data_IF_667216212955
#
_entry.id   IF_667216212955
#
_cell.length_a   1.000
_cell.length_b   1.000
_cell.length_c   1.000
_cell.angle_alpha   90.00
_cell.angle_beta   90.00
_cell.angle_gamma   90.00
#
_symmetry.space_group_name_H-M   'P 1'
#
loop_
_entity.id
_entity.type
_entity.pdbx_description
1 polymer ?
#
# COMPACT_ATOMS: atom_id res chain seq x y z
N UNK A 1 -5.32 -2.90 -19.91
CA UNK A 1 -5.80 -3.35 -18.90
C UNK A 1 -4.73 -4.29 -18.81
N UNK A 2 -4.56 -5.29 -17.68
CA UNK A 2 -3.82 -6.48 -17.29
C UNK A 2 -4.72 -7.68 -18.29
N UNK A 3 -3.63 -8.50 -19.28
CA UNK A 3 -4.48 -9.80 -19.34
C UNK A 3 -5.13 -10.59 -18.43
N UNK A 4 -6.62 -10.13 -18.36
CA UNK A 4 -7.43 -10.94 -17.74
C UNK A 4 -7.29 -12.80 -18.50
N UNK A 5 -6.17 -13.74 -17.63
CA UNK A 5 -5.96 -14.96 -17.35
C UNK A 5 -7.81 -14.96 -16.97
N UNK A 6 -8.66 -15.71 -17.60
CA UNK A 6 -9.59 -16.25 -16.92
C UNK A 6 -8.94 -17.42 -15.38
N UNK A 7 -8.99 -17.36 -14.18
CA UNK A 7 -8.40 -18.13 -13.52
C UNK A 7 -6.52 -18.18 -13.39
N UNK A 8 -6.31 -16.85 -13.70
CA UNK A 8 -5.02 -16.67 -12.98
C UNK A 8 -4.95 -15.41 -11.89
N UNK A 9 -4.05 -15.75 -10.93
CA UNK A 9 -4.21 -15.20 -9.57
C UNK A 9 -3.47 -13.45 -9.93
N UNK A 10 -3.01 -12.87 -9.03
CA UNK A 10 -2.11 -11.33 -9.37
C UNK A 10 -1.28 -11.31 -10.20
N UNK A 11 -1.26 -10.19 -11.18
CA UNK A 11 0.45 -9.96 -11.77
C UNK A 11 0.45 -10.54 -13.09
N UNK A 12 1.82 -11.05 -13.09
CA UNK A 12 2.21 -11.57 -14.58
C UNK A 12 3.25 -12.98 -14.71
N UNK A 13 2.83 -13.52 -15.72
CA UNK A 13 3.67 -14.81 -15.43
C UNK A 13 5.32 -14.90 -15.70
N UNK A 14 5.72 -13.64 -16.86
CA UNK A 14 6.73 -13.34 -16.91
C UNK A 14 6.94 -11.74 -16.91
N UNK A 15 8.49 -11.13 -16.66
CA UNK A 15 9.16 -10.17 -16.91
C UNK A 15 8.83 -9.46 -18.34
N UNK A 16 8.39 -10.34 -19.16
CA UNK A 16 8.25 -9.69 -20.43
C UNK A 16 6.91 -9.32 -20.94
N UNK A 17 5.96 -10.19 -20.10
CA UNK A 17 4.32 -9.76 -19.78
C UNK A 17 4.29 -8.60 -18.86
N UNK A 18 4.76 -8.29 -17.64
CA UNK A 18 4.87 -7.23 -17.07
C UNK A 18 5.15 -5.70 -17.74
N UNK A 19 5.73 -6.00 -18.31
CA UNK A 19 6.36 -4.64 -19.36
C UNK A 19 5.53 -4.51 -20.65
N UNK A 20 4.73 -5.13 -20.72
CA UNK A 20 3.38 -5.24 -22.01
C UNK A 20 2.19 -4.63 -21.25
N UNK A 21 2.53 -4.54 -19.75
CA UNK A 21 1.24 -4.21 -18.85
C UNK A 21 0.37 -2.56 -19.10
N UNK A 22 -0.88 -2.37 -18.73
CA UNK A 22 -0.80 -0.90 -18.71
C UNK A 22 -0.15 -0.44 -17.88
N UNK A 23 0.42 0.98 -18.42
CA UNK A 23 0.46 1.69 -17.35
C UNK A 23 0.17 2.41 -16.11
N UNK A 24 0.76 2.64 -15.30
CA UNK A 24 -0.07 3.07 -13.50
C UNK A 24 -0.85 4.38 -14.38
N UNK A 25 -1.96 4.48 -13.64
CA UNK A 25 -2.49 6.02 -13.18
C UNK A 25 -2.32 6.41 -11.79
N UNK A 26 -1.88 5.56 -10.56
CA UNK A 26 -1.98 6.20 -9.43
C UNK A 26 -0.23 5.26 -9.07
N UNK A 27 -0.01 6.26 -7.96
CA UNK A 27 0.99 6.25 -7.14
C UNK A 27 0.99 5.82 -6.01
N UNK A 28 1.23 5.65 -4.90
CA UNK A 28 1.05 5.35 -3.74
C UNK A 28 2.36 6.09 -2.98
N UNK A 29 2.71 6.38 -2.02
CA UNK A 29 3.81 7.02 -1.41
C UNK A 29 3.91 7.54 0.20
N UNK A 30 4.45 6.72 0.76
CA UNK A 30 4.94 6.66 2.32
C UNK A 30 5.01 8.14 2.39
N UNK A 31 4.66 9.15 3.32
CA UNK A 31 4.88 10.40 3.53
C UNK A 31 5.40 10.47 5.06
N UNK A 32 6.83 10.96 5.38
CA UNK A 32 7.84 10.83 6.65
C UNK A 32 7.79 11.83 7.41
N UNK A 33 6.69 12.26 8.59
CA UNK A 33 7.46 13.69 9.22
C UNK A 33 8.15 13.04 10.64
N UNK A 34 8.45 12.07 10.66
CA UNK A 34 9.38 12.04 11.54
C UNK A 34 10.92 12.89 11.22
N UNK A 35 11.52 13.25 12.65
CA UNK A 35 12.41 13.87 12.44
C UNK A 35 12.24 15.10 11.32
N UNK A 36 11.39 15.75 11.86
CA UNK A 36 10.71 16.90 10.98
C UNK A 36 10.22 18.03 12.89
N UNK A 37 9.77 19.17 12.16
CA UNK A 37 9.56 20.05 13.25
C UNK A 37 7.77 19.97 13.32
N UNK A 38 7.34 19.18 12.78
CA UNK A 38 5.91 18.66 12.42
C UNK A 38 5.10 17.44 13.62
N UNK A 39 4.68 17.72 14.32
CA UNK A 39 3.97 17.08 15.04
C UNK A 39 2.83 16.58 14.70
N UNK A 40 2.99 15.43 13.87
CA UNK A 40 1.70 14.85 12.91
C UNK A 40 2.22 13.21 12.67
N UNK A 41 1.40 12.59 12.69
CA UNK A 41 1.33 11.07 12.18
C UNK A 41 1.80 10.69 10.65
N UNK A 42 2.80 10.33 10.05
CA UNK A 42 3.03 9.75 9.35
C UNK A 42 1.51 9.16 8.04
N UNK A 43 1.87 9.48 6.69
CA UNK A 43 0.62 9.25 6.03
C UNK A 43 0.88 8.50 4.71
N UNK A 44 -0.04 7.86 4.02
CA UNK A 44 -0.30 7.41 2.86
C UNK A 44 -0.44 8.41 1.97
N UNK A 45 0.23 9.10 1.17
CA UNK A 45 -0.22 9.61 -0.17
C UNK A 45 -0.49 8.57 -1.38
N UNK A 46 -1.88 9.26 -1.90
CA UNK A 46 -2.11 8.78 -3.56
C UNK A 46 -2.22 9.98 -4.45
N UNK A 47 -1.07 9.60 -5.35
CA UNK A 47 -1.07 10.61 -6.15
C UNK A 47 -1.57 10.10 -7.74
N UNK A 48 -2.16 11.06 -8.52
CA UNK A 48 -2.73 10.74 -10.14
C UNK A 48 -1.56 10.86 -10.91
N UNK A 49 -1.12 9.99 -11.53
CA UNK A 49 -0.21 9.88 -12.50
C UNK A 49 -0.73 9.71 -13.94
N UNK A 50 -2.20 9.55 -14.02
CA UNK A 50 -2.38 9.72 -15.46
C UNK A 50 -2.35 11.07 -16.28
N UNK A 51 -1.83 11.38 -17.28
CA UNK A 51 -0.98 12.24 -18.30
C UNK A 51 -3.26 13.00 -18.51
N UNK A 52 -3.80 12.41 -18.97
CA UNK A 52 -5.05 12.78 -19.01
C UNK A 52 -6.00 13.05 -18.00
N UNK A 53 -5.86 12.91 -16.60
CA UNK A 53 -6.52 13.12 -15.87
C UNK A 53 -6.28 14.98 -15.42
N UNK A 54 -7.39 15.75 -15.04
CA UNK A 54 -7.32 16.88 -14.48
C UNK A 54 -7.26 17.28 -13.53
N UNK A 55 -6.62 15.75 -12.41
CA UNK A 55 -5.72 16.08 -11.25
C UNK A 55 -4.54 15.32 -11.61
N UNK A 56 -3.91 15.16 -12.98
CA UNK A 56 -2.48 14.84 -12.98
C UNK A 56 -1.53 15.69 -12.54
N UNK A 57 -0.52 14.41 -11.73
CA UNK A 57 0.88 15.04 -10.47
C UNK A 57 0.50 16.04 -9.41
N UNK A 58 -1.12 15.74 -8.91
CA UNK A 58 -1.53 15.67 -8.06
C UNK A 58 -1.53 15.07 -6.50
N UNK A 59 -2.04 15.20 -5.68
CA UNK A 59 -2.33 14.24 -4.30
C UNK A 59 -3.57 14.46 -4.37
N UNK A 60 -4.31 13.11 -4.67
CA UNK A 60 -5.80 13.31 -4.38
C UNK A 60 -5.90 12.60 -3.18
N UNK A 61 -5.07 11.72 -2.44
CA UNK A 61 -5.91 11.51 -1.04
C UNK A 61 -5.08 11.42 -0.35
N UNK A 62 -4.84 11.76 1.11
CA UNK A 62 -3.87 11.40 1.95
C UNK A 62 -4.84 10.62 2.98
N UNK A 63 -3.97 9.24 3.74
CA UNK A 63 -4.52 8.24 4.67
C UNK A 63 -3.61 8.58 5.61
N UNK A 64 -4.20 9.51 7.10
CA UNK A 64 -3.10 9.51 7.92
C UNK A 64 -3.10 7.84 8.69
N UNK A 65 -1.90 8.29 9.43
CA UNK A 65 -1.82 6.99 10.01
C UNK A 65 -2.26 7.07 11.52
N UNK A 66 -3.27 6.02 12.40
CA UNK A 66 -3.78 6.75 13.64
C UNK A 66 -2.26 7.01 14.70
N UNK A 67 -0.85 6.67 14.42
CA UNK A 67 -0.10 7.08 15.64
C UNK A 67 0.81 7.96 14.99
N UNK A 68 1.61 9.01 16.22
CA UNK A 68 3.11 9.17 15.85
C UNK A 68 4.11 8.71 15.99
N UNK A 69 5.29 9.17 15.04
CA UNK A 69 6.69 8.55 15.38
C UNK A 69 6.87 7.04 14.74
N UNK A 70 6.17 7.11 13.67
CA UNK A 70 5.80 5.79 13.11
C UNK A 70 7.70 5.26 12.25
N UNK A 71 7.92 6.37 11.45
CA UNK A 71 8.34 6.32 10.23
C UNK A 71 7.90 5.26 8.98
N UNK A 72 7.37 5.37 8.33
CA UNK A 72 6.87 4.55 7.71
C UNK A 72 7.65 5.09 6.15
N UNK A 73 8.52 3.51 5.79
CA UNK A 73 9.95 3.93 5.53
C UNK A 73 9.64 2.76 3.95
N UNK A 74 9.20 1.70 3.76
CA UNK A 74 8.96 0.85 2.62
C UNK A 74 7.75 0.32 2.86
N UNK A 75 7.11 0.22 1.64
CA UNK A 75 5.72 -0.60 1.54
C UNK A 75 6.17 -1.80 0.42
N UNK A 76 5.05 -3.09 0.66
CA UNK A 76 5.09 -3.57 -0.14
C UNK A 76 3.53 -4.61 -0.61
N UNK A 77 2.94 -5.04 -1.41
CA UNK A 77 1.67 -5.60 -2.12
C UNK A 77 1.80 -6.85 -0.92
N UNK A 78 0.29 -6.57 -0.63
CA UNK A 78 0.27 -8.37 -0.16
C UNK A 78 0.19 -10.06 -0.96
N UNK A 79 0.08 -9.85 -2.02
CA UNK A 79 0.11 -10.98 -3.24
C UNK A 79 0.69 -9.47 -4.63
N UNK A 80 1.54 -10.08 -5.64
CA UNK A 80 2.08 -10.36 -6.08
C UNK A 80 2.07 -11.09 -7.77
N UNK A 81 2.80 -11.31 -9.13
CA UNK A 81 3.31 -11.74 -9.67
C UNK A 81 3.46 -13.44 -9.71
N UNK A 82 3.90 -13.20 -7.93
CA UNK A 82 4.84 -14.63 -7.51
C UNK A 82 3.50 -15.50 -7.09
N UNK A 83 2.35 -15.12 -7.13
CA UNK A 83 1.19 -15.70 -7.02
C UNK A 83 0.37 -15.87 -8.38
N UNK A 84 0.83 -16.31 -9.65
CA UNK A 84 0.15 -15.38 -11.14
C UNK A 84 -0.42 -17.12 -11.21
N UNK A 85 -0.15 -18.32 -10.47
CA UNK A 85 -0.79 -19.38 -10.76
C UNK A 85 -1.82 -19.30 -9.41
N UNK A 86 -1.59 -18.81 -8.63
CA UNK A 86 -3.23 -18.90 -7.66
C UNK A 86 -4.14 -18.22 -7.80
N UNK A 87 -5.73 -18.63 -8.19
CA UNK A 87 -6.44 -17.56 -8.31
C UNK A 87 -7.17 -17.33 -6.86
N UNK A 88 -6.50 -17.87 -5.97
CA UNK A 88 -7.54 -17.99 -4.70
C UNK A 88 -6.66 -16.29 -3.85
N UNK A 89 -5.81 -15.91 -4.65
CA UNK A 89 -5.02 -14.61 -4.10
C UNK A 89 -5.32 -13.18 -4.85
N UNK A 90 -4.91 -12.09 -4.33
CA UNK A 90 -5.62 -10.87 -4.99
C UNK A 90 -4.41 -9.70 -4.18
N UNK A 91 -3.84 -8.77 -5.09
CA UNK A 91 -3.47 -7.69 -4.98
C UNK A 91 -4.34 -6.57 -4.43
N UNK A 92 -4.67 -6.56 -3.38
CA UNK A 92 -5.79 -5.82 -2.86
C UNK A 92 -5.51 -4.81 -1.14
N UNK A 93 -4.15 -5.29 -1.05
CA UNK A 93 -3.69 -4.79 0.35
C UNK A 93 -2.65 -4.25 0.05
N UNK A 94 -2.25 -2.64 0.69
CA UNK A 94 -0.98 -2.46 0.65
C UNK A 94 -0.41 -2.98 2.35
N UNK A 95 1.07 -3.40 2.46
CA UNK A 95 1.77 -3.47 3.77
C UNK A 95 2.78 -3.11 4.17
N UNK A 96 2.91 -2.01 5.48
CA UNK A 96 3.50 -0.79 5.77
C UNK A 96 3.85 -0.59 7.09
N UNK A 97 5.37 -1.61 7.06
CA UNK A 97 6.33 -1.67 8.14
C UNK A 97 6.39 -0.15 8.81
N UNK A 98 6.32 0.10 9.76
CA UNK A 98 7.17 1.32 10.60
C UNK A 98 7.98 0.71 10.36
N UNK A 99 9.05 1.70 10.36
CA UNK A 99 10.85 1.10 11.11
C UNK A 99 10.71 1.45 12.62
N UNK A 100 10.37 2.46 13.08
CA UNK A 100 11.10 2.78 14.74
C UNK A 100 9.74 1.85 15.45
N UNK A 101 8.42 2.34 15.11
CA UNK A 101 7.35 1.40 15.85
C UNK A 101 7.38 0.12 16.18
N UNK A 102 7.93 -0.67 15.03
CA UNK A 102 7.74 -1.47 14.71
C UNK A 102 6.04 -2.36 14.70
N UNK A 103 5.32 -1.11 14.34
CA UNK A 103 4.05 -1.44 14.13
C UNK A 103 3.62 -2.05 12.66
N UNK A 104 2.55 -2.58 12.04
CA UNK A 104 2.37 -2.47 10.67
C UNK A 104 1.10 -2.40 9.97
N UNK A 105 1.02 -1.89 9.28
CA UNK A 105 -0.37 -1.38 8.82
C UNK A 105 -0.68 -1.89 7.48
N UNK A 106 -2.02 -2.50 7.77
CA UNK A 106 -2.51 -3.17 6.21
C UNK A 106 -3.39 -2.35 5.98
N UNK A 107 -2.89 -1.93 4.70
CA UNK A 107 -4.30 -0.66 4.20
C UNK A 107 -4.92 -1.32 2.93
N UNK A 108 -6.38 -1.13 3.09
CA UNK A 108 -6.94 -1.49 2.08
C UNK A 108 -7.05 -0.64 0.84
N UNK A 109 -6.66 -1.17 -0.45
CA UNK A 109 -6.48 -0.29 -1.95
C UNK A 109 -7.36 -0.77 -2.50
N UNK A 110 -7.72 -2.14 -2.65
CA UNK A 110 -8.79 -3.00 -3.61
C UNK A 110 -10.57 -2.36 -3.38
N UNK A 111 -10.77 -1.25 -2.25
CA UNK A 111 -12.76 -1.46 -2.52
C UNK A 111 -12.45 0.04 -3.12
N UNK A 112 -11.17 1.21 -2.72
CA UNK A 112 -11.06 2.40 -3.72
C UNK A 112 -9.78 2.38 -3.91
N UNK A 113 -9.11 2.53 -5.36
CA UNK A 113 -7.97 2.66 -5.02
C UNK A 113 -7.05 4.00 -4.85
N UNK A 114 -8.26 4.67 -5.18
CA UNK A 114 -7.83 6.54 -5.71
C UNK A 114 -8.39 6.88 -3.74
N UNK A 115 -8.81 6.16 -2.98
CA UNK A 115 -9.09 6.66 -1.38
C UNK A 115 -9.03 5.54 -0.64
N UNK A 116 -7.61 4.91 -0.36
CA UNK A 116 -7.06 4.02 0.46
C UNK A 116 -7.81 3.91 1.92
N UNK A 117 -7.62 2.51 2.79
CA UNK A 117 -8.52 3.07 3.90
C UNK A 117 -7.88 1.75 4.76
N UNK A 118 -7.59 2.48 6.39
CA UNK A 118 -6.93 1.28 7.07
C UNK A 118 -7.71 -0.31 7.34
N UNK A 119 -7.35 -1.35 6.94
CA UNK A 119 -7.76 -2.00 7.16
C UNK A 119 -7.88 -2.89 8.40
N UNK A 120 -6.47 -2.52 8.79
CA UNK A 120 -5.80 -3.61 9.81
C UNK A 120 -4.37 -2.72 10.19
N UNK A 121 -4.42 -3.06 11.69
CA UNK A 121 -3.12 -2.51 12.47
C UNK A 121 -2.61 -3.72 13.26
N UNK A 122 -1.02 -4.49 13.20
CA UNK A 122 -0.69 -5.22 13.65
C UNK A 122 0.72 -4.73 14.76
N UNK A 123 0.31 -4.97 16.00
CA UNK A 123 1.29 -4.26 17.17
C UNK A 123 2.32 -5.76 17.69
N UNK A 124 3.68 -5.57 17.42
CA UNK A 124 4.27 -6.61 18.77
C UNK A 124 3.82 -7.02 19.78
N UNK A 125 3.01 -7.75 20.33
CA UNK A 125 2.60 -7.94 21.63
C UNK A 125 3.91 -8.43 22.31
N UNK A 126 4.82 -8.05 23.13
CA UNK A 126 5.52 -8.55 23.79
C UNK A 126 5.16 -8.49 25.46
N UNK A 127 3.86 -7.63 25.38
CA UNK A 127 3.10 -7.40 26.98
C UNK A 127 2.12 -8.24 26.81
N UNK A 128 2.03 -9.17 26.61
CA UNK A 128 1.05 -10.03 26.84
C UNK A 128 1.37 -10.96 28.36
N UNK A 129 2.61 -10.69 28.76
CA UNK A 129 3.24 -11.43 29.80
C UNK A 129 2.59 -10.62 31.36
N UNK A 130 1.46 -9.39 31.76
CA UNK A 130 1.89 -8.90 32.57
C UNK A 130 0.38 -8.24 32.69
N UNK A 131 -0.54 -9.06 32.41
CA UNK A 131 -2.15 -9.03 32.77
C UNK A 131 -3.14 -10.27 32.94
N UNK A 132 -2.64 -11.00 34.38
CA UNK A 132 -3.81 -11.88 34.58
C UNK A 132 -4.09 -11.49 36.10
#
# INVERSE_FOLDING_TARGET
>A
MASTCSGCGPGYKTPLDAMKGPREEIVYLPCIYRNTDIQKPDYLATVDVNPQSPNFCKVIHRLPMPNLKDELHHSGWNACSSCYDDPSKRRNRLILPSLISSRIYVVDVGTDPRAPRLHKIIFFILTACYST
#
